data_IF_329070768668
#
_entry.id   IF_329070768668
#
_cell.length_a   1.000
_cell.length_b   1.000
_cell.length_c   1.000
_cell.angle_alpha   90.00
_cell.angle_beta   90.00
_cell.angle_gamma   90.00
#
_symmetry.space_group_name_H-M   'P 1'
#
loop_
_entity.id
_entity.type
_entity.pdbx_description
1 polymer ?
#
# COMPACT_ATOMS: atom_id res chain seq x y z
N UNK A 1 -9.97 -9.53 -3.26
CA UNK A 1 -8.55 -8.74 -4.01
C UNK A 1 -8.05 -9.17 -5.49
N UNK A 2 -8.00 -10.31 -5.78
CA UNK A 2 -7.28 -11.14 -6.39
C UNK A 2 -7.84 -10.61 -8.10
N UNK A 3 -8.83 -10.83 -8.01
CA UNK A 3 -9.26 -10.42 -9.84
C UNK A 3 -9.03 -8.81 -10.15
N UNK A 4 -9.27 -8.17 -9.02
CA UNK A 4 -9.30 -6.03 -8.97
C UNK A 4 -7.72 -6.12 -8.61
N UNK A 5 -6.88 -6.89 -8.35
CA UNK A 5 -5.50 -6.48 -8.46
C UNK A 5 -5.05 -7.51 -9.74
N UNK A 6 -5.65 -7.89 -10.51
CA UNK A 6 -5.25 -8.34 -11.49
C UNK A 6 -4.11 -9.63 -11.43
N UNK A 7 -4.69 -10.44 -10.33
CA UNK A 7 -3.67 -11.66 -10.32
C UNK A 7 -4.41 -12.72 -10.52
N UNK A 8 -5.51 -12.62 -10.72
CA UNK A 8 -7.02 -13.57 -11.25
C UNK A 8 -7.74 -12.96 -12.22
N UNK A 9 -8.84 -14.02 -13.11
CA UNK A 9 -9.49 -13.53 -14.43
C UNK A 9 -10.71 -13.66 -13.92
N UNK A 10 -11.82 -12.34 -13.76
CA UNK A 10 -13.62 -12.89 -13.27
C UNK A 10 -13.85 -14.03 -14.33
N UNK A 11 -14.35 -15.37 -13.70
CA UNK A 11 -15.48 -15.79 -14.17
C UNK A 11 -16.47 -15.27 -15.36
N UNK A 12 -17.07 -13.80 -15.57
CA UNK A 12 -17.88 -13.42 -16.09
C UNK A 12 -17.41 -11.97 -15.36
N UNK A 13 -18.39 -11.14 -15.96
CA UNK A 13 -18.18 -9.51 -15.81
C UNK A 13 -16.96 -8.57 -16.78
N UNK A 14 -16.90 -7.56 -16.39
CA UNK A 14 -15.64 -6.95 -17.06
C UNK A 14 -15.62 -5.83 -15.61
N UNK A 15 -14.01 -5.85 -16.14
CA UNK A 15 -13.19 -4.94 -15.27
C UNK A 15 -12.84 -3.70 -16.13
N UNK A 16 -12.64 -2.46 -15.72
CA UNK A 16 -12.33 -1.25 -16.60
C UNK A 16 -11.44 -1.00 -15.14
N UNK A 17 -10.09 -0.45 -15.67
CA UNK A 17 -9.52 -0.32 -14.76
C UNK A 17 -8.52 0.97 -16.12
N UNK A 18 -8.71 2.37 -15.54
CA UNK A 18 -8.40 3.95 -16.24
C UNK A 18 -9.34 3.67 -17.53
N UNK A 19 -10.27 3.15 -17.18
CA UNK A 19 -11.31 3.05 -18.59
C UNK A 19 -10.70 1.84 -19.89
N UNK A 20 -9.90 1.22 -19.14
CA UNK A 20 -9.61 0.11 -20.40
C UNK A 20 -9.99 -1.45 -19.69
N UNK A 21 -10.86 -1.60 -20.39
CA UNK A 21 -11.22 -3.66 -20.10
C UNK A 21 -9.92 -4.32 -19.77
N UNK A 22 -9.67 -4.89 -18.55
CA UNK A 22 -8.56 -5.80 -18.42
C UNK A 22 -9.34 -6.70 -18.12
N UNK A 23 -10.34 -7.31 -18.49
CA UNK A 23 -10.86 -8.58 -18.10
C UNK A 23 -10.64 -9.37 -19.63
N UNK A 24 -10.33 -9.36 -20.65
CA UNK A 24 -9.82 -9.35 -21.86
C UNK A 24 -8.48 -9.93 -21.82
N UNK A 25 -7.65 -9.22 -21.25
CA UNK A 25 -6.06 -9.59 -21.16
C UNK A 25 -5.30 -10.31 -21.30
N UNK A 26 -4.09 -10.82 -21.43
CA UNK A 26 -3.57 -12.20 -21.17
C UNK A 26 -2.67 -11.82 -19.95
N UNK A 27 -1.55 -12.99 -19.33
CA UNK A 27 -0.99 -13.14 -18.56
C UNK A 27 -0.28 -11.74 -18.37
N UNK A 28 1.02 -11.79 -19.60
CA UNK A 28 1.92 -10.81 -20.08
C UNK A 28 1.28 -9.21 -20.20
N UNK A 29 0.17 -8.83 -20.22
CA UNK A 29 -0.68 -7.89 -20.05
C UNK A 29 -1.01 -7.54 -18.86
N UNK A 30 -2.05 -8.36 -17.99
CA UNK A 30 -1.76 -8.79 -16.69
C UNK A 30 -0.66 -8.09 -16.22
N UNK A 31 0.69 -9.24 -16.54
CA UNK A 31 1.80 -8.59 -15.43
C UNK A 31 2.19 -6.91 -15.81
N UNK A 32 2.00 -6.41 -16.92
CA UNK A 32 2.79 -5.55 -17.28
C UNK A 32 1.52 -3.96 -16.56
N UNK A 33 0.09 -4.12 -16.31
CA UNK A 33 -0.59 -3.87 -15.44
C UNK A 33 -0.40 -3.82 -13.98
N UNK A 34 -0.05 -4.72 -13.39
CA UNK A 34 0.03 -5.01 -11.93
C UNK A 34 1.18 -4.05 -11.82
N UNK A 35 2.30 -4.26 -12.54
CA UNK A 35 4.04 -3.73 -12.32
C UNK A 35 3.48 -1.99 -12.57
N UNK A 36 2.76 -1.45 -13.09
CA UNK A 36 2.65 -0.02 -13.94
C UNK A 36 1.41 0.88 -13.07
N UNK A 37 0.37 0.43 -12.77
CA UNK A 37 -0.79 0.80 -12.27
C UNK A 37 -1.25 0.44 -10.90
N UNK A 38 -0.70 -0.78 -10.74
CA UNK A 38 -1.53 -1.43 -9.02
C UNK A 38 -0.06 -1.61 -8.36
N UNK A 39 0.09 -0.82 -7.03
CA UNK A 39 0.66 -1.12 -5.90
C UNK A 39 -0.23 -2.12 -4.68
N UNK A 40 1.13 -2.97 -3.97
CA UNK A 40 0.20 -3.67 -3.17
C UNK A 40 0.83 -3.77 -1.90
N UNK A 41 -0.02 -3.53 -1.05
CA UNK A 41 0.87 -3.74 0.71
C UNK A 41 0.34 -4.18 1.01
N UNK A 42 0.47 -5.55 1.62
CA UNK A 42 0.57 -6.76 2.26
C UNK A 42 0.48 -6.72 3.91
N UNK A 43 -0.48 -7.70 4.62
CA UNK A 43 -0.26 -7.80 6.20
C UNK A 43 1.25 -8.01 6.54
N UNK A 44 1.69 -9.37 5.79
CA UNK A 44 2.94 -10.16 5.99
C UNK A 44 4.82 -9.24 5.38
N UNK A 45 4.19 -7.68 4.90
CA UNK A 45 4.99 -6.62 4.66
C UNK A 45 5.87 -7.41 3.12
N UNK A 46 6.06 -8.70 3.02
CA UNK A 46 6.52 -9.08 1.66
C UNK A 46 7.70 -8.74 1.36
N UNK A 47 8.50 -8.17 2.32
CA UNK A 47 9.77 -7.49 1.78
C UNK A 47 10.82 -8.77 1.62
N UNK A 48 11.82 -8.79 1.35
CA UNK A 48 12.92 -9.57 0.77
C UNK A 48 13.91 -9.44 1.95
N UNK A 49 14.37 -10.53 2.91
CA UNK A 49 15.09 -10.91 3.74
C UNK A 49 16.50 -10.26 3.85
N UNK A 50 16.96 -10.55 2.54
CA UNK A 50 18.70 -10.41 2.51
C UNK A 50 19.14 -8.98 2.05
N UNK A 51 18.52 -7.89 1.53
CA UNK A 51 18.12 -7.10 0.77
C UNK A 51 17.79 -5.88 1.40
N UNK A 52 18.38 -4.74 1.38
CA UNK A 52 18.14 -3.16 2.50
C UNK A 52 16.87 -2.51 1.99
N UNK A 53 16.25 -2.22 2.70
CA UNK A 53 14.58 -1.27 2.35
C UNK A 53 15.40 -0.65 1.10
N UNK A 54 16.09 -0.01 0.57
CA UNK A 54 16.09 0.95 -0.57
C UNK A 54 16.17 -0.11 -1.64
N UNK A 55 17.01 -1.40 -1.86
CA UNK A 55 17.12 -2.63 -2.85
C UNK A 55 15.42 -3.08 -3.12
N UNK A 56 14.64 -3.41 -1.81
CA UNK A 56 13.43 -3.55 -1.75
C UNK A 56 12.07 -2.52 -2.33
N UNK A 57 12.82 -1.40 -2.22
CA UNK A 57 11.84 -0.20 -2.95
C UNK A 57 12.63 -0.18 -4.59
N UNK A 58 13.53 -0.69 -4.83
CA UNK A 58 14.04 -0.57 -6.38
C UNK A 58 13.35 -1.81 -7.07
N UNK A 59 13.08 -2.96 -6.41
CA UNK A 59 12.42 -3.71 -7.18
C UNK A 59 11.06 -3.17 -7.79
N UNK A 60 10.23 -3.04 -8.40
CA UNK A 60 9.22 -2.94 -9.48
C UNK A 60 10.05 -2.14 -10.44
N UNK A 61 11.17 -1.10 -10.44
CA UNK A 61 11.68 -0.39 -11.63
C UNK A 61 12.34 -1.75 -11.78
N UNK A 62 13.03 -2.55 -11.29
CA UNK A 62 13.97 -3.50 -12.41
C UNK A 62 12.96 -4.72 -12.84
N UNK A 63 11.74 -5.07 -12.87
CA UNK A 63 11.04 -5.92 -13.13
C UNK A 63 10.05 -5.31 -14.53
N UNK A 64 10.16 -4.05 -14.50
CA UNK A 64 9.25 -2.99 -15.68
C UNK A 64 9.99 -3.18 -17.36
N UNK A 65 10.58 -3.38 -17.12
CA UNK A 65 11.37 -3.37 -18.73
C UNK A 65 11.86 -1.58 -18.48
N UNK A 66 11.99 -1.23 -18.40
CA UNK A 66 12.20 0.56 -18.02
C UNK A 66 13.92 -0.03 -18.19
N UNK A 67 14.23 1.22 -18.93
CA UNK A 67 16.17 1.34 -19.39
C UNK A 67 16.23 2.41 -19.02
N UNK A 68 15.66 2.38 -16.82
CA UNK A 68 16.30 3.17 -16.33
C UNK A 68 17.59 3.30 -15.25
N UNK A 69 18.69 3.53 -15.78
CA UNK A 69 19.98 3.90 -15.21
C UNK A 69 19.94 3.46 -13.50
N UNK A 70 20.79 2.74 -13.31
CA UNK A 70 20.91 2.35 -11.53
C UNK A 70 20.67 3.75 -10.64
N UNK A 71 21.46 4.88 -11.35
CA UNK A 71 21.90 6.10 -10.59
C UNK A 71 20.26 6.82 -10.23
N UNK A 72 19.04 6.37 -11.57
CA UNK A 72 17.83 7.43 -11.15
C UNK A 72 17.03 6.51 -10.53
N UNK A 73 17.24 5.23 -10.74
CA UNK A 73 16.19 3.72 -9.83
C UNK A 73 16.70 4.24 -8.32
N UNK A 74 17.90 4.62 -8.14
CA UNK A 74 18.03 4.78 -6.45
C UNK A 74 17.35 6.19 -6.32
N UNK A 75 18.12 6.85 -7.39
CA UNK A 75 17.53 8.52 -6.75
C UNK A 75 15.71 8.38 -6.44
N UNK A 76 15.36 7.93 -7.11
CA UNK A 76 13.51 7.58 -6.96
C UNK A 76 12.96 6.51 -6.09
N UNK A 77 13.68 5.74 -5.32
CA UNK A 77 13.83 5.13 -4.70
C UNK A 77 14.19 5.70 -3.06
N UNK A 78 15.42 6.31 -2.82
CA UNK A 78 15.42 7.03 -2.12
C UNK A 78 14.00 8.27 -1.96
N UNK A 79 13.69 9.02 -2.86
CA UNK A 79 12.48 9.72 -2.93
C UNK A 79 11.14 9.04 -2.17
N UNK A 80 10.77 8.07 -2.58
CA UNK A 80 9.89 7.06 -2.02
C UNK A 80 10.39 7.07 -0.64
N UNK A 81 11.66 6.54 0.14
CA UNK A 81 11.19 6.12 1.47
C UNK A 81 11.35 7.32 2.11
N UNK A 82 12.21 8.25 1.47
CA UNK A 82 11.90 9.89 2.05
C UNK A 82 10.10 10.11 2.52
N UNK A 83 9.18 9.91 1.63
CA UNK A 83 7.64 10.45 1.28
C UNK A 83 7.64 9.56 2.43
N UNK A 84 7.90 8.54 3.26
CA UNK A 84 7.58 7.80 4.23
C UNK A 84 7.89 7.81 5.78
N UNK A 85 9.02 8.56 5.54
CA UNK A 85 10.16 8.79 6.66
C UNK A 85 11.42 7.87 7.09
N UNK A 86 11.46 7.44 6.31
CA UNK A 86 12.60 6.31 6.16
C UNK A 86 13.88 6.57 5.36
N UNK A 87 14.07 7.86 5.04
CA UNK A 87 15.33 7.99 4.33
C UNK A 87 16.94 7.81 4.94
N UNK A 88 16.86 7.37 6.60
CA UNK A 88 17.85 7.27 7.39
C UNK A 88 17.91 6.06 7.32
N UNK A 89 16.91 5.26 6.77
CA UNK A 89 16.89 3.77 7.28
C UNK A 89 16.91 2.81 5.78
N UNK A 90 17.73 4.15 4.73
CA UNK A 90 17.77 3.04 3.13
C UNK A 90 18.50 1.70 3.41
N UNK A 91 19.41 1.59 4.17
CA UNK A 91 20.40 0.65 4.24
C UNK A 91 20.06 -0.52 4.94
N UNK A 92 19.22 -0.28 5.71
CA UNK A 92 18.85 -1.33 6.76
C UNK A 92 17.86 -2.51 6.09
N UNK A 93 18.28 -3.68 6.57
CA UNK A 93 17.70 -4.99 6.41
C UNK A 93 16.44 -4.95 7.44
N UNK A 94 15.42 -5.70 6.41
CA UNK A 94 14.09 -5.91 7.32
C UNK A 94 13.90 -6.59 8.94
N UNK A 95 15.43 -7.10 8.61
CA UNK A 95 15.31 -7.50 10.20
C UNK A 95 15.65 -7.02 11.62
N UNK A 96 16.31 -5.13 10.94
CA UNK A 96 16.63 -3.96 11.30
C UNK A 96 15.39 -3.36 11.85
N UNK A 97 14.77 -3.53 11.18
CA UNK A 97 13.80 -2.50 11.06
C UNK A 97 11.93 -3.09 12.06
N UNK A 98 11.57 -2.29 12.66
CA UNK A 98 10.28 -2.42 13.40
C UNK A 98 9.24 -2.32 12.20
N UNK A 99 7.66 -3.25 12.88
CA UNK A 99 7.31 -3.59 11.80
C UNK A 99 5.91 -2.38 11.04
N UNK A 100 5.99 -1.56 11.82
CA UNK A 100 5.79 -0.24 11.37
C UNK A 100 6.54 0.32 9.81
N UNK A 101 8.04 0.38 10.61
CA UNK A 101 8.91 0.79 9.71
C UNK A 101 9.13 -0.32 8.34
N UNK A 102 8.79 -2.06 8.44
CA UNK A 102 8.84 -2.78 6.97
C UNK A 102 7.14 -2.37 6.40
N UNK A 103 6.31 -2.29 7.31
CA UNK A 103 5.25 -1.51 6.68
C UNK A 103 5.15 -0.19 5.54
N UNK A 104 5.95 0.62 6.17
CA UNK A 104 6.09 1.40 4.99
C UNK A 104 7.14 1.56 4.23
N UNK A 105 8.20 1.16 4.47
CA UNK A 105 9.04 0.34 2.85
C UNK A 105 7.81 -0.37 1.91
N UNK A 106 7.14 -1.25 2.76
CA UNK A 106 6.29 -1.89 1.55
C UNK A 106 5.39 -0.44 0.58
N UNK A 107 5.01 0.25 1.82
CA UNK A 107 4.35 1.31 0.88
C UNK A 107 4.92 2.08 -0.11
N UNK A 108 6.31 2.27 0.49
CA UNK A 108 7.24 3.35 -0.30
C UNK A 108 7.51 2.17 -1.87
N UNK A 109 7.82 1.19 -1.61
CA UNK A 109 7.95 0.04 -2.94
C UNK A 109 6.70 -0.05 -3.22
N UNK A 110 5.55 0.27 -3.21
CA UNK A 110 4.31 -0.03 -4.00
C UNK A 110 3.78 1.27 -4.88
N UNK A 111 4.57 2.68 -4.17
CA UNK A 111 4.90 3.88 -5.31
C UNK A 111 5.42 4.12 -5.97
N UNK A 112 6.63 2.58 -6.06
CA UNK A 112 7.36 3.11 -7.50
C UNK A 112 7.22 3.65 -9.09
N UNK A 113 6.16 2.84 -9.15
CA UNK A 113 5.36 3.13 -10.62
C UNK A 113 4.81 4.30 -10.47
N UNK A 114 4.09 4.91 -9.86
CA UNK A 114 3.14 5.50 -9.41
C UNK A 114 1.65 4.94 -10.04
N UNK A 115 1.47 4.12 -9.02
CA UNK A 115 0.22 3.78 -9.67
C UNK A 115 -0.82 4.03 -9.27
N UNK A 116 -2.28 3.42 -10.25
CA UNK A 116 -3.23 4.74 -10.22
C UNK A 116 -3.92 3.76 -8.59
N UNK A 117 -3.53 2.68 -8.70
CA UNK A 117 -4.82 2.40 -7.25
C UNK A 117 -3.75 1.79 -6.76
N UNK A 118 -3.61 1.94 -5.44
CA UNK A 118 -3.13 1.53 -3.95
C UNK A 118 -4.12 0.54 -3.52
N UNK A 119 -3.56 -1.22 -3.45
CA UNK A 119 -4.37 -1.97 -2.94
C UNK A 119 -3.87 -2.29 -2.12
N UNK A 120 -4.11 -2.34 -0.51
CA UNK A 120 -3.64 -2.52 0.86
C UNK A 120 -4.74 -4.02 1.73
N UNK A 121 -4.11 -4.98 2.00
CA UNK A 121 -4.64 -5.91 2.08
C UNK A 121 -3.92 -6.42 3.65
N UNK A 122 -5.28 -6.17 4.64
CA UNK A 122 -5.10 -5.92 6.03
C UNK A 122 -3.73 -5.35 6.72
N UNK A 123 -3.81 -3.92 5.99
CA UNK A 123 -2.58 -2.83 6.13
C UNK A 123 -2.41 -2.96 7.49
N UNK A 124 -3.22 -3.17 8.89
CA UNK A 124 -2.67 -2.44 10.23
C UNK A 124 -2.57 -3.95 10.60
N UNK A 125 -2.41 -5.15 10.10
CA UNK A 125 -2.94 -6.31 10.58
C UNK A 125 -2.05 -7.05 11.62
N UNK A 126 -0.74 -6.51 11.59
CA UNK A 126 0.32 -7.18 12.18
C UNK A 126 1.40 -5.49 13.12
N UNK A 127 0.42 -4.77 13.11
CA UNK A 127 1.02 -3.86 13.83
C UNK A 127 0.34 -3.01 15.53
N UNK A 128 0.68 -2.34 15.75
CA UNK A 128 0.30 -1.62 17.41
C UNK A 128 -0.54 -0.62 16.50
N UNK A 129 -1.33 -0.19 17.74
CA UNK A 129 -2.69 0.83 17.38
C UNK A 129 -1.86 2.43 16.92
N UNK A 130 -1.10 2.20 17.34
CA UNK A 130 0.00 3.64 17.44
C UNK A 130 0.35 3.70 15.73
N UNK A 131 0.84 2.75 15.17
CA UNK A 131 1.53 2.61 14.21
C UNK A 131 0.65 2.20 13.15
N UNK A 132 -0.38 1.42 13.68
CA UNK A 132 -1.72 1.47 12.47
C UNK A 132 -2.17 3.01 12.19
N UNK A 133 -2.60 3.96 13.20
CA UNK A 133 -2.87 5.32 12.83
C UNK A 133 -1.83 5.87 11.94
N UNK A 134 -0.40 5.61 12.08
CA UNK A 134 0.26 6.20 11.29
C UNK A 134 0.31 5.71 9.68
N UNK A 135 0.29 4.55 9.85
CA UNK A 135 0.01 3.84 8.12
C UNK A 135 -1.35 4.41 7.65
N UNK A 136 -2.49 4.57 8.56
CA UNK A 136 -4.04 5.09 7.59
C UNK A 136 -3.40 6.35 7.36
N UNK A 137 -2.47 7.46 8.39
CA UNK A 137 -2.12 8.55 7.60
C UNK A 137 -1.42 8.75 6.59
N UNK A 138 -0.97 7.97 6.10
CA UNK A 138 0.23 7.97 5.05
C UNK A 138 -0.88 7.64 4.09
N UNK A 139 -1.68 6.77 3.73
CA UNK A 139 -2.93 6.71 3.07
C UNK A 139 -3.67 7.81 2.70
N UNK A 140 -4.46 8.32 4.09
CA UNK A 140 -4.79 9.39 4.01
C UNK A 140 -3.87 10.78 3.23
N UNK A 141 -2.66 10.50 3.06
CA UNK A 141 -1.59 11.71 2.84
C UNK A 141 -1.65 11.26 1.58
N UNK A 142 -1.45 10.37 0.64
CA UNK A 142 -1.40 9.78 -0.29
C UNK A 142 -2.51 10.71 -1.65
N UNK A 143 -3.57 10.09 -0.54
CA UNK A 143 -5.16 10.33 -1.25
C UNK A 143 -4.74 11.49 -1.67
N UNK A 144 -5.26 12.41 -0.87
CA UNK A 144 -5.08 13.92 -0.91
C UNK A 144 -3.62 14.92 -1.54
N UNK A 145 -2.38 14.59 -1.50
CA UNK A 145 -1.67 14.91 -2.55
C UNK A 145 -1.12 14.58 -3.55
N UNK A 146 -2.14 13.03 -3.98
CA UNK A 146 -1.21 12.62 -5.34
C UNK A 146 -2.57 12.10 -6.28
N UNK A 147 -3.87 11.87 -5.48
CA UNK A 147 -4.81 11.67 -6.32
C UNK A 147 -5.43 9.96 -6.07
N UNK A 148 -4.24 9.61 -5.51
CA UNK A 148 -3.87 8.06 -5.79
C UNK A 148 -5.28 7.31 -5.27
N UNK A 149 -6.13 6.50 -6.05
CA UNK A 149 -7.38 5.59 -5.57
C UNK A 149 -6.57 4.50 -4.61
N UNK A 150 -6.77 4.56 -2.83
CA UNK A 150 -6.48 3.07 -2.20
C UNK A 150 -7.88 2.08 -1.85
N UNK A 151 -7.61 1.04 -1.83
CA UNK A 151 -8.39 -0.18 -1.61
C UNK A 151 -7.52 -0.18 -0.56
N UNK A 152 -8.57 -0.55 0.75
CA UNK A 152 -8.28 -1.30 2.08
C UNK A 152 -8.75 -2.21 1.96
N UNK A 153 -8.12 -3.56 2.04
CA UNK A 153 -9.67 -4.50 2.67
C UNK A 153 -8.88 -4.89 3.94
N UNK A 154 -9.93 -5.27 4.80
CA UNK A 154 -9.78 -5.18 6.16
C UNK A 154 -10.92 -5.91 6.92
N UNK A 155 -10.57 -6.78 7.81
CA UNK A 155 -11.93 -7.19 8.83
C UNK A 155 -12.40 -6.59 10.28
N UNK A 156 -11.16 -5.89 10.62
CA UNK A 156 -11.24 -4.91 11.47
C UNK A 156 -12.13 -3.49 11.06
N UNK A 157 -13.18 -3.12 12.15
CA UNK A 157 -14.72 -1.74 11.56
C UNK A 157 -13.53 -0.58 11.83
N UNK A 158 -12.33 -0.65 12.74
CA UNK A 158 -12.25 0.91 13.21
C UNK A 158 -11.03 0.95 11.87
N UNK A 159 -10.76 0.13 11.37
CA UNK A 159 -9.53 0.64 9.94
C UNK A 159 -10.87 0.79 8.70
N UNK A 160 -11.49 0.46 8.50
CA UNK A 160 -12.50 0.74 7.60
C UNK A 160 -13.09 2.25 7.68
N UNK A 161 -13.30 2.84 9.09
CA UNK A 161 -13.69 4.19 9.04
C UNK A 161 -13.09 4.94 8.92
N UNK A 162 -11.28 4.69 8.33
CA UNK A 162 -10.66 6.11 7.74
C UNK A 162 -10.94 5.56 6.24
N UNK A 163 -11.33 5.07 6.13
CA UNK A 163 -12.04 5.04 4.44
C UNK A 163 -13.25 6.44 3.93
N UNK A 164 -13.24 6.87 2.82
CA UNK A 164 -14.00 7.74 2.28
C UNK A 164 -15.77 6.94 1.80
N UNK A 165 -15.31 5.65 1.42
CA UNK A 165 -16.55 4.76 0.92
C UNK A 165 -16.14 3.39 1.49
N UNK A 166 -17.23 3.04 1.82
CA UNK A 166 -17.08 1.40 2.82
C UNK A 166 -18.03 0.32 1.48
N UNK A 167 -17.33 -0.27 1.57
CA UNK A 167 -18.39 -1.43 0.74
C UNK A 167 -18.06 -2.77 1.90
N UNK A 168 -19.08 -3.25 2.30
CA UNK A 168 -19.33 -4.43 2.61
C UNK A 168 -19.43 -5.86 1.73
N UNK A 169 -18.97 -6.80 2.03
CA UNK A 169 -18.99 -8.03 1.53
C UNK A 169 -19.32 -8.92 2.59
N UNK A 170 -19.97 -9.89 2.11
CA UNK A 170 -20.28 -10.93 2.80
C UNK A 170 -21.06 -12.17 2.12
N UNK A 171 -20.13 -13.32 2.28
CA UNK A 171 -20.57 -14.80 1.59
C UNK A 171 -20.59 -14.47 -0.31
N UNK A 172 -19.81 -13.79 -0.70
CA UNK A 172 -19.34 -13.30 -2.40
C UNK A 172 -20.13 -12.17 -2.81
N UNK A 173 -21.10 -11.58 -1.94
CA UNK A 173 -21.93 -10.59 -2.50
C UNK A 173 -21.58 -9.17 -1.45
N UNK A 174 -21.80 -8.45 -2.30
CA UNK A 174 -21.65 -7.00 -1.92
C UNK A 174 -22.95 -6.59 -0.92
N UNK A 175 -23.16 -6.51 0.06
CA UNK A 175 -24.46 -6.26 0.97
C UNK A 175 -24.60 -4.79 1.37
N UNK A 176 -23.53 -4.06 1.48
CA UNK A 176 -23.46 -2.40 1.71
C UNK A 176 -22.44 -1.73 0.38
N UNK A 177 -22.80 -0.97 0.16
CA UNK A 177 -21.90 0.40 -0.40
C UNK A 177 -22.39 1.77 -0.33
N UNK A 178 -21.73 2.15 0.97
CA UNK A 178 -21.66 3.72 1.40
C UNK A 178 -20.69 4.83 1.57
N UNK A 179 -20.95 5.77 1.35
CA UNK A 179 -20.43 7.25 1.42
C UNK A 179 -20.25 7.03 2.91
N UNK A 180 -18.87 7.31 3.51
CA UNK A 180 -18.08 7.31 5.11
C UNK A 180 -18.76 9.17 5.34
N UNK A 181 -19.69 9.74 5.48
CA UNK A 181 -19.22 10.88 5.57
C UNK A 181 -18.56 11.34 7.09
N UNK A 182 -18.35 10.32 8.06
CA UNK A 182 -17.76 10.20 9.51
C UNK A 182 -16.26 9.61 9.55
N UNK A 183 -15.98 10.13 8.37
CA UNK A 183 -14.49 9.04 8.32
C UNK A 183 -13.56 9.77 9.18
N UNK A 184 -13.36 8.90 10.02
CA UNK A 184 -12.22 9.04 11.04
C UNK A 184 -10.43 9.82 9.86
N UNK A 185 -10.16 10.62 10.75
CA UNK A 185 -8.54 11.53 10.16
C UNK A 185 -7.56 11.08 11.27
N UNK A 186 -6.55 10.15 10.96
CA UNK A 186 -5.66 9.76 11.22
C UNK A 186 -4.39 10.86 12.15
N UNK A 187 -4.43 12.02 11.37
CA UNK A 187 -3.59 13.39 11.49
C UNK A 187 -4.18 13.66 13.00
N UNK A 188 -5.76 13.57 13.67
CA UNK A 188 -6.13 14.10 14.39
C UNK A 188 -5.96 12.89 15.36
N UNK A 189 -5.91 11.68 15.32
CA UNK A 189 -5.74 10.96 16.43
C UNK A 189 -4.03 10.56 17.00
N UNK A 190 -3.41 10.55 15.91
CA UNK A 190 -2.08 11.22 16.16
C UNK A 190 -1.68 11.79 17.61
N UNK A 191 -1.78 12.64 17.41
CA UNK A 191 -1.73 13.73 18.47
C UNK A 191 -2.12 13.37 19.62
N UNK A 192 -3.03 12.34 19.88
CA UNK A 192 -4.23 12.14 21.11
C UNK A 192 -3.58 10.65 21.96
N UNK A 193 -3.02 10.04 20.63
CA UNK A 193 -2.71 8.83 21.17
C UNK A 193 -1.33 8.78 22.70
N UNK A 194 -1.99 8.31 23.33
CA UNK A 194 -0.64 8.42 24.62
C UNK A 194 0.77 7.88 24.22
N UNK A 195 2.05 8.74 24.57
CA UNK A 195 3.18 8.53 24.29
C UNK A 195 3.51 7.01 25.35
N UNK A 196 3.54 5.92 24.99
CA UNK A 196 3.84 4.43 25.82
C UNK A 196 5.26 5.34 26.55
N UNK A 197 4.93 5.40 27.77
CA UNK A 197 6.04 5.39 28.93
C UNK A 197 6.56 4.16 28.65
N UNK A 198 8.38 4.61 28.28
CA UNK A 198 9.40 3.29 28.32
C UNK A 198 9.98 3.04 29.17
N UNK A 199 9.43 1.73 29.04
CA UNK A 199 9.61 0.37 30.31
C UNK A 199 11.35 0.72 30.54
N UNK A 200 11.63 1.98 31.53
CA UNK A 200 12.73 1.79 32.12
C UNK A 200 13.37 0.68 33.10
N UNK A 201 13.40 -0.25 32.69
CA UNK A 201 14.30 -1.44 33.69
C UNK A 201 15.27 -2.30 33.31
#
# INVERSE_FOLDING_TARGET
MHILGCLDKPTSGEYFLEGKDVSQLNDDQLSWIRNKQIGFVFQGFNLLSRTSALENVELPLLYGGSDIVASERRKRAMGALASVGLADRAEHHPNQLSGGQQQRVAIARALMNNPAILMADEPTGNLDSRTSIEVMEIFQALKAERGITIVVITHEPQVAEYGSRILTIRDGHIVSDEPNFRRRLARYERNEAPVAEGSAA
#
